data_IF_258694561452
#
_entry.id   IF_258694561452
#
_cell.length_a   1.000
_cell.length_b   1.000
_cell.length_c   1.000
_cell.angle_alpha   90.00
_cell.angle_beta   90.00
_cell.angle_gamma   90.00
#
_symmetry.space_group_name_H-M   'P 1'
#
loop_
_entity.id
_entity.type
_entity.pdbx_description
1 polymer ?
#
# COMPACT_ATOMS: atom_id res chain seq x y z
N UNK A 1 16.15 -15.88 5.69
CA UNK A 1 16.21 -14.16 5.73
C UNK A 1 17.77 -14.16 5.59
N UNK A 2 18.13 -12.71 5.11
CA UNK A 2 19.46 -12.25 5.02
C UNK A 2 19.58 -10.53 5.10
N UNK A 3 20.54 -10.73 5.91
CA UNK A 3 21.25 -9.19 6.04
C UNK A 3 21.93 -8.74 4.54
N UNK A 4 22.17 -7.62 3.91
CA UNK A 4 22.67 -7.64 3.03
C UNK A 4 23.37 -6.17 2.75
N UNK A 5 24.22 -6.06 2.41
CA UNK A 5 25.07 -4.64 2.33
C UNK A 5 25.52 -4.76 1.17
N UNK A 6 25.14 -2.90 0.56
CA UNK A 6 25.44 -2.45 -0.83
C UNK A 6 26.44 -1.52 -1.09
N UNK A 7 27.71 -1.58 -1.82
CA UNK A 7 28.75 -0.86 -1.66
C UNK A 7 29.04 0.15 -2.57
N UNK A 8 29.05 1.17 -2.66
CA UNK A 8 29.74 1.62 -3.75
C UNK A 8 31.08 2.02 -3.73
N UNK A 9 31.51 1.54 -4.85
CA UNK A 9 32.99 1.46 -5.12
C UNK A 9 34.03 2.27 -5.63
N UNK A 10 32.88 3.57 -6.10
CA UNK A 10 33.79 5.21 -5.68
C UNK A 10 34.11 5.33 -4.71
N UNK A 11 33.24 5.83 -3.44
CA UNK A 11 33.82 6.04 -2.33
C UNK A 11 33.27 5.29 -1.05
N UNK A 12 33.33 4.20 -1.02
CA UNK A 12 32.98 3.08 0.04
C UNK A 12 31.95 3.41 0.98
N UNK A 13 30.76 4.24 0.53
CA UNK A 13 29.84 4.76 1.11
C UNK A 13 28.85 3.35 1.21
N UNK A 14 28.05 3.12 2.09
CA UNK A 14 27.07 1.62 2.42
C UNK A 14 25.92 1.93 2.28
N UNK A 15 25.59 0.87 2.23
CA UNK A 15 23.47 0.85 2.50
C UNK A 15 23.27 -0.67 2.76
N UNK A 16 22.95 -0.75 4.07
CA UNK A 16 22.83 -2.01 4.78
C UNK A 16 20.60 -1.85 4.63
N UNK A 17 20.76 -3.21 4.50
CA UNK A 17 18.80 -3.75 4.32
C UNK A 17 18.99 -5.14 4.43
N UNK A 18 17.56 -5.95 4.78
CA UNK A 18 17.42 -7.10 5.37
C UNK A 18 16.33 -7.29 3.64
N UNK A 19 16.33 -8.51 3.35
CA UNK A 19 15.67 -9.43 2.47
C UNK A 19 14.93 -11.11 3.06
N UNK A 20 14.02 -11.44 2.93
CA UNK A 20 13.46 -12.77 2.72
C UNK A 20 13.52 -13.04 1.35
N UNK A 21 13.85 -12.83 0.25
CA UNK A 21 13.78 -12.58 -0.94
C UNK A 21 15.08 -12.87 -1.50
N UNK A 22 15.61 -13.55 -2.26
CA UNK A 22 16.79 -14.00 -3.26
C UNK A 22 17.61 -12.79 -3.27
N UNK A 23 18.70 -12.83 -3.32
CA UNK A 23 19.34 -11.85 -3.06
C UNK A 23 19.82 -10.68 -4.26
N UNK A 24 19.75 -11.32 -5.30
CA UNK A 24 19.84 -10.72 -7.15
C UNK A 24 18.69 -9.53 -7.04
N UNK A 25 17.61 -10.75 -6.79
CA UNK A 25 15.97 -10.30 -7.44
C UNK A 25 16.13 -8.84 -6.13
N UNK A 26 16.37 -9.07 -5.31
CA UNK A 26 16.35 -8.13 -4.46
C UNK A 26 17.32 -6.73 -4.84
N UNK A 27 18.35 -7.19 -5.31
CA UNK A 27 19.30 -5.42 -5.79
C UNK A 27 18.97 -5.03 -7.17
N UNK A 28 18.36 -6.17 -8.22
CA UNK A 28 17.61 -5.45 -9.19
C UNK A 28 16.72 -4.77 -9.23
N UNK A 29 15.65 -4.82 -8.12
CA UNK A 29 14.23 -3.90 -7.17
C UNK A 29 15.11 -2.58 -7.55
N UNK A 30 16.38 -2.44 -6.25
CA UNK A 30 16.97 -1.43 -5.84
C UNK A 30 16.96 -0.65 -7.39
N UNK A 31 17.98 -1.06 -7.86
CA UNK A 31 18.15 -0.64 -9.26
C UNK A 31 17.37 -0.31 -10.01
N UNK A 32 16.03 -1.31 -10.51
CA UNK A 32 15.04 -1.00 -11.13
C UNK A 32 13.86 0.75 -10.65
N UNK A 33 13.79 0.82 -9.60
CA UNK A 33 13.37 1.47 -8.58
C UNK A 33 14.04 3.00 -8.61
N UNK A 34 15.34 3.04 -8.76
CA UNK A 34 15.68 3.71 -8.84
C UNK A 34 16.37 4.61 -10.62
N UNK A 35 16.48 4.16 -10.85
CA UNK A 35 16.75 3.82 -12.82
C UNK A 35 15.23 4.39 -12.91
N UNK A 36 14.49 3.92 -13.09
CA UNK A 36 12.88 4.74 -12.99
C UNK A 36 11.96 5.95 -12.25
N UNK A 37 13.02 6.57 -11.49
CA UNK A 37 12.24 7.51 -10.50
C UNK A 37 11.35 7.09 -9.69
N UNK A 38 11.02 5.93 -9.15
CA UNK A 38 10.30 5.43 -8.60
C UNK A 38 9.93 5.64 -6.98
N UNK A 39 11.35 5.91 -6.58
CA UNK A 39 12.14 6.18 -5.13
C UNK A 39 12.94 7.25 -5.31
N UNK A 40 12.79 8.42 -4.62
CA UNK A 40 13.71 9.55 -4.13
C UNK A 40 14.18 9.60 -3.13
N UNK A 41 14.79 7.62 -2.76
CA UNK A 41 15.61 7.81 -1.53
C UNK A 41 17.02 8.50 -1.62
N UNK A 42 17.70 8.32 -0.74
CA UNK A 42 19.20 8.90 -1.00
C UNK A 42 20.10 7.85 -1.52
N UNK A 43 19.92 6.54 -1.31
CA UNK A 43 20.24 5.69 -1.84
C UNK A 43 19.94 5.01 -3.33
N UNK A 44 18.90 5.57 -3.61
CA UNK A 44 18.12 5.76 -4.91
C UNK A 44 18.86 6.96 -5.70
N UNK A 45 19.11 8.00 -5.68
CA UNK A 45 19.89 9.25 -5.64
C UNK A 45 21.28 9.30 -6.24
N UNK A 46 21.96 8.33 -4.92
CA UNK A 46 23.10 7.66 -5.28
C UNK A 46 23.31 6.76 -6.57
N UNK A 47 22.15 5.80 -6.76
CA UNK A 47 22.56 5.43 -7.87
C UNK A 47 22.30 5.59 -9.69
N UNK A 48 21.44 6.66 -9.18
CA UNK A 48 21.33 7.52 -10.63
C UNK A 48 22.65 8.67 -10.65
N UNK A 49 23.29 8.82 -9.30
CA UNK A 49 24.33 9.92 -9.79
C UNK A 49 25.69 9.05 -9.84
N UNK A 50 25.80 8.02 -9.23
CA UNK A 50 26.95 7.06 -10.00
C UNK A 50 27.15 5.81 -10.51
N UNK A 51 25.67 5.78 -11.27
CA UNK A 51 25.55 4.76 -12.16
C UNK A 51 25.40 3.03 -11.63
N UNK A 52 24.79 2.18 -12.20
CA UNK A 52 24.44 1.23 -11.12
C UNK A 52 25.79 -0.11 -11.17
N UNK A 53 26.37 0.19 -12.44
CA UNK A 53 28.04 -0.67 -12.69
C UNK A 53 28.87 -0.59 -11.01
N UNK A 54 28.51 0.47 -10.31
CA UNK A 54 29.53 1.24 -9.50
C UNK A 54 28.64 0.29 -7.50
N UNK A 55 27.97 -0.24 -7.93
CA UNK A 55 27.33 -0.62 -6.78
C UNK A 55 27.63 -2.51 -6.53
N UNK A 56 28.31 -2.80 -5.72
CA UNK A 56 28.34 -4.52 -5.49
C UNK A 56 27.41 -4.75 -4.04
N UNK A 57 26.96 -5.46 -3.91
CA UNK A 57 25.98 -6.17 -2.89
C UNK A 57 27.04 -7.59 -2.54
N UNK A 58 26.65 -7.89 -1.21
CA UNK A 58 27.14 -9.28 -0.38
C UNK A 58 26.16 -9.22 0.62
N UNK A 59 25.75 -10.91 0.61
CA UNK A 59 25.34 -11.15 2.25
C UNK A 59 26.18 -11.04 3.52
N UNK A 60 25.72 -10.35 4.69
CA UNK A 60 26.76 -9.97 5.54
C UNK A 60 26.72 -10.73 6.89
N UNK A 61 24.88 -10.88 6.74
CA UNK A 61 24.26 -11.94 8.17
C UNK A 61 23.39 -12.50 7.33
N UNK A 62 22.67 -13.49 8.59
CA UNK A 62 21.17 -14.17 8.28
C UNK A 62 20.62 -14.33 9.29
N UNK A 63 19.20 -14.55 9.31
CA UNK A 63 18.26 -14.96 10.46
C UNK A 63 17.41 -15.67 10.09
N UNK A 64 17.17 -16.16 11.53
CA UNK A 64 15.57 -17.50 11.22
C UNK A 64 14.42 -16.56 11.69
N UNK A 65 14.45 -15.82 12.24
CA UNK A 65 13.12 -14.97 12.31
C UNK A 65 13.19 -13.76 11.85
N UNK A 66 11.97 -12.73 12.01
CA UNK A 66 11.61 -11.51 11.72
C UNK A 66 12.21 -10.64 12.59
N UNK A 67 12.39 -10.75 13.35
CA UNK A 67 12.55 -10.26 15.17
C UNK A 67 14.03 -10.20 14.59
N UNK A 68 14.73 -11.29 14.44
CA UNK A 68 16.17 -11.52 14.26
C UNK A 68 16.60 -10.56 13.31
N UNK A 69 16.31 -10.74 12.43
CA UNK A 69 16.47 -9.99 11.12
C UNK A 69 16.12 -8.65 11.14
N UNK A 70 15.24 -7.78 12.16
CA UNK A 70 15.23 -6.54 12.43
C UNK A 70 16.37 -6.08 13.55
N UNK A 71 16.63 -7.04 14.45
CA UNK A 71 17.78 -6.66 15.02
C UNK A 71 18.76 -6.41 14.85
N UNK A 72 19.38 -7.14 13.72
CA UNK A 72 20.72 -7.42 12.98
C UNK A 72 20.90 -6.30 12.19
N UNK A 73 19.85 -6.36 11.21
CA UNK A 73 19.72 -5.05 10.47
C UNK A 73 20.57 -3.68 11.24
N UNK A 74 19.29 -3.48 12.03
CA UNK A 74 19.49 -2.18 12.97
C UNK A 74 21.43 -2.57 13.39
N UNK A 75 21.44 -3.43 13.75
CA UNK A 75 23.09 -3.68 14.77
C UNK A 75 24.05 -3.34 13.41
N UNK A 76 23.57 -3.78 12.43
CA UNK A 76 24.31 -3.67 10.76
C UNK A 76 24.40 -2.09 10.73
N UNK A 77 23.34 -1.74 10.51
CA UNK A 77 23.10 0.00 10.24
C UNK A 77 24.08 0.83 11.66
N UNK A 78 24.19 0.62 12.64
CA UNK A 78 24.50 1.24 13.30
C UNK A 78 26.18 1.29 13.14
N UNK A 79 26.97 -0.24 13.29
CA UNK A 79 28.11 -0.47 12.91
C UNK A 79 29.02 -0.46 11.77
N UNK A 80 27.90 0.24 10.51
CA UNK A 80 28.57 0.71 9.24
C UNK A 80 28.28 2.14 9.15
N UNK A 81 27.99 2.41 10.52
CA UNK A 81 27.26 3.95 11.04
C UNK A 81 26.66 4.80 9.38
N UNK A 82 25.95 3.64 8.72
CA UNK A 82 25.31 3.81 7.34
C UNK A 82 24.43 5.18 7.15
N UNK A 83 23.53 5.75 8.08
CA UNK A 83 22.96 6.70 8.36
C UNK A 83 23.53 7.74 8.11
N UNK A 84 24.39 7.82 8.54
CA UNK A 84 25.30 9.29 9.01
C UNK A 84 26.15 9.29 7.57
N UNK A 85 26.87 8.42 7.40
CA UNK A 85 28.40 8.21 6.72
C UNK A 85 28.16 7.46 5.20
N UNK A 86 26.77 6.67 4.89
CA UNK A 86 26.07 5.81 3.87
C UNK A 86 25.15 6.03 3.46
N UNK A 87 24.47 5.13 3.12
CA UNK A 87 23.14 5.36 2.15
C UNK A 87 21.86 5.33 2.89
N UNK A 88 21.34 4.72 4.48
CA UNK A 88 20.41 4.35 4.47
C UNK A 88 20.13 5.82 5.80
N UNK A 89 18.20 5.89 5.30
CA UNK A 89 17.93 7.43 5.54
C UNK A 89 17.23 7.53 6.96
N UNK A 90 17.18 6.05 7.90
CA UNK A 90 17.04 6.21 9.37
C UNK A 90 17.48 4.77 9.81
N UNK A 91 17.49 4.67 11.01
CA UNK A 91 17.50 3.30 11.99
C UNK A 91 16.43 2.17 11.37
N UNK A 92 16.55 1.14 11.24
CA UNK A 92 15.85 -0.07 11.13
C UNK A 92 14.56 0.66 11.57
N UNK A 93 14.27 1.16 12.81
CA UNK A 93 13.42 0.87 13.90
C UNK A 93 12.14 1.96 13.20
N UNK A 94 12.36 2.97 12.77
CA UNK A 94 11.41 4.16 12.16
C UNK A 94 10.52 4.08 10.90
N UNK A 95 10.94 2.42 10.14
CA UNK A 95 10.15 1.96 9.08
C UNK A 95 10.44 0.38 8.68
N UNK A 96 10.16 -0.32 9.56
CA UNK A 96 9.95 -1.22 9.11
C UNK A 96 8.79 -1.79 8.43
N UNK A 97 8.61 -0.92 6.93
CA UNK A 97 7.07 -1.70 5.95
C UNK A 97 7.04 -3.56 6.51
N UNK A 98 7.73 -3.76 7.48
CA UNK A 98 6.88 -5.58 7.42
C UNK A 98 5.60 -4.60 8.07
N UNK A 99 4.96 -5.39 7.59
CA UNK A 99 3.69 -6.39 8.24
C UNK A 99 3.16 -5.88 9.67
N UNK A 100 2.77 -4.54 9.48
CA UNK A 100 2.55 -3.62 11.28
C UNK A 100 1.70 -4.80 12.01
N UNK A 101 0.84 -6.44 11.23
CA UNK A 101 0.11 -6.93 11.69
C UNK A 101 0.84 -8.44 11.99
N UNK A 102 2.09 -8.10 11.89
CA UNK A 102 2.59 -10.04 12.20
C UNK A 102 3.20 -10.11 13.78
N UNK A 103 2.89 -8.88 14.38
CA UNK A 103 3.41 -9.12 15.77
C UNK A 103 2.20 -8.66 16.91
N UNK A 104 1.21 -8.80 15.96
CA UNK A 104 -0.25 -8.68 16.80
C UNK A 104 -1.15 -10.01 16.99
N UNK A 105 -1.57 -9.90 18.05
CA UNK A 105 -2.47 -10.80 18.46
C UNK A 105 -3.81 -10.63 17.81
N UNK A 106 -4.78 -12.10 17.77
CA UNK A 106 -5.59 -12.38 17.04
C UNK A 106 -6.95 -11.26 17.01
N UNK A 107 -6.48 -11.03 18.81
CA UNK A 107 -7.72 -10.17 19.52
C UNK A 107 -7.37 -8.77 19.19
N UNK A 108 -6.15 -8.42 19.45
CA UNK A 108 -5.43 -7.21 18.43
C UNK A 108 -5.95 -6.90 16.79
N UNK A 109 -5.37 -7.62 15.98
CA UNK A 109 -6.02 -7.65 14.94
C UNK A 109 -7.77 -7.47 14.56
N UNK A 110 -9.03 -8.08 15.28
CA UNK A 110 -9.92 -8.03 15.41
C UNK A 110 -10.01 -6.45 15.91
N UNK A 111 -9.83 -5.94 16.91
CA UNK A 111 -9.56 -4.20 16.88
C UNK A 111 -9.57 -3.55 16.19
N UNK A 112 -8.09 -3.70 16.00
CA UNK A 112 -7.91 -2.98 14.45
C UNK A 112 -8.60 -3.11 12.84
N UNK A 113 -9.13 -4.43 12.58
CA UNK A 113 -10.16 -4.65 11.66
C UNK A 113 -11.72 -3.67 12.03
N UNK A 114 -11.76 -3.74 13.02
CA UNK A 114 -13.00 -2.89 13.46
C UNK A 114 -13.06 -1.70 13.25
N UNK A 115 -11.68 -0.82 14.21
CA UNK A 115 -11.77 0.38 13.46
C UNK A 115 -11.46 0.63 12.08
N UNK A 116 -11.02 -0.10 11.08
CA UNK A 116 -11.13 0.21 9.82
C UNK A 116 -12.17 0.01 9.29
N UNK A 117 -13.03 -0.71 9.84
CA UNK A 117 -14.30 -1.42 8.87
C UNK A 117 -15.51 0.02 9.25
N UNK A 118 -15.29 0.39 10.92
CA UNK A 118 -16.02 2.10 10.87
C UNK A 118 -15.74 3.32 9.96
N UNK A 119 -14.55 2.95 10.11
CA UNK A 119 -13.93 4.26 9.02
C UNK A 119 -14.32 4.68 7.88
N UNK A 120 -14.31 2.89 7.45
CA UNK A 120 -14.68 2.90 5.78
C UNK A 120 -16.44 2.48 5.47
N UNK A 121 -17.18 2.38 6.51
CA UNK A 121 -18.89 2.53 6.43
C UNK A 121 -19.19 3.46 6.16
N UNK A 122 -20.08 3.23 4.85
CA UNK A 122 -21.05 4.02 4.79
C UNK A 122 -20.12 5.76 4.19
N UNK A 123 -20.94 6.74 4.91
CA UNK A 123 -20.81 7.93 4.94
C UNK A 123 -19.93 8.60 5.39
N UNK A 124 -18.68 7.87 6.45
CA UNK A 124 -17.45 7.48 6.60
C UNK A 124 -16.43 7.61 5.35
N UNK A 125 -16.37 7.13 4.68
CA UNK A 125 -15.82 6.68 3.62
C UNK A 125 -15.43 8.06 2.78
N UNK A 126 -14.04 8.58 3.26
CA UNK A 126 -13.96 9.98 1.88
C UNK A 126 -13.84 9.67 0.63
N UNK A 127 -14.27 8.53 0.18
CA UNK A 127 -14.17 8.26 -1.31
C UNK A 127 -15.90 7.56 -1.67
N UNK A 128 -16.88 7.43 -0.70
CA UNK A 128 -18.06 7.37 -1.04
C UNK A 128 -18.60 8.90 -1.77
N UNK A 129 -19.30 8.19 -2.79
CA UNK A 129 -20.19 8.92 -3.87
C UNK A 129 -21.49 8.66 -3.38
N UNK A 130 -22.05 9.76 -3.02
CA UNK A 130 -23.91 9.74 -2.88
C UNK A 130 -24.30 9.59 -4.58
N UNK A 131 -25.17 8.81 -4.25
CA UNK A 131 -26.27 8.57 -5.50
C UNK A 131 -27.76 9.19 -5.28
N UNK A 132 -28.03 8.98 -6.18
CA UNK A 132 -29.51 9.63 -6.70
C UNK A 132 -30.26 8.54 -7.09
N UNK A 133 -31.46 8.12 -6.67
CA UNK A 133 -32.10 7.12 -6.92
C UNK A 133 -33.32 7.59 -7.21
N UNK A 134 -34.01 7.69 -9.22
CA UNK A 134 -35.31 8.43 -9.27
C UNK A 134 -36.51 7.37 -10.01
N UNK A 135 -37.53 7.32 -9.43
CA UNK A 135 -38.17 6.74 -9.88
C UNK A 135 -39.23 7.05 -11.00
N UNK A 136 -39.19 6.69 -12.06
CA UNK A 136 -39.13 6.74 -13.78
C UNK A 136 -41.31 7.20 -13.51
N UNK A 137 -41.92 6.31 -12.50
CA UNK A 137 -43.45 6.42 -12.46
C UNK A 137 -43.68 7.41 -11.95
N UNK A 138 -43.64 7.66 -10.84
CA UNK A 138 -44.31 8.44 -9.67
C UNK A 138 -42.98 9.97 -9.88
N UNK A 139 -41.98 9.91 -10.22
CA UNK A 139 -41.04 11.05 -10.34
C UNK A 139 -40.11 11.32 -8.38
N UNK A 140 -40.40 10.32 -7.87
CA UNK A 140 -40.04 10.19 -6.59
C UNK A 140 -38.69 10.58 -6.33
N UNK A 141 -37.87 11.08 -5.76
CA UNK A 141 -36.62 10.89 -5.89
C UNK A 141 -36.24 10.72 -3.99
N UNK A 142 -35.08 9.83 -4.39
CA UNK A 142 -34.60 9.30 -3.21
C UNK A 142 -32.81 9.77 -2.73
N UNK A 143 -31.85 10.11 -2.31
CA UNK A 143 -30.56 10.83 -2.26
C UNK A 143 -29.82 9.27 -1.19
N UNK A 144 -28.58 8.94 -1.30
CA UNK A 144 -27.80 7.97 -0.60
C UNK A 144 -26.47 8.22 -0.37
N UNK A 145 -26.09 8.16 0.79
CA UNK A 145 -24.66 8.44 0.98
C UNK A 145 -23.79 7.25 -0.18
N UNK A 146 -24.12 6.84 0.17
CA UNK A 146 -23.20 5.46 -0.89
C UNK A 146 -24.25 4.73 -1.66
N UNK A 147 -23.29 3.81 -2.86
CA UNK A 147 -23.91 3.39 -3.89
C UNK A 147 -24.46 1.43 -3.00
N UNK A 148 -23.80 1.44 -2.20
CA UNK A 148 -24.31 0.23 -1.11
C UNK A 148 -25.58 0.69 -0.74
N UNK A 149 -25.59 1.70 0.33
CA UNK A 149 -27.18 1.95 0.63
C UNK A 149 -28.31 2.14 -0.27
N UNK A 150 -28.04 2.69 -1.34
CA UNK A 150 -28.68 2.85 -2.76
C UNK A 150 -29.08 1.23 -2.94
N UNK A 151 -28.50 0.31 -2.92
CA UNK A 151 -28.56 -1.09 -3.56
C UNK A 151 -29.61 -1.84 -2.46
N UNK A 152 -29.15 -1.47 -1.21
CA UNK A 152 -29.82 -2.14 -0.20
C UNK A 152 -31.35 -1.62 -0.61
N UNK A 153 -31.59 -0.14 -0.25
CA UNK A 153 -33.17 -0.36 -0.68
C UNK A 153 -33.49 -0.27 -1.41
N UNK A 154 -33.21 -0.77 -2.65
CA UNK A 154 -33.29 -1.50 -3.98
C UNK A 154 -33.91 -3.08 -3.70
N UNK A 155 -33.49 -3.77 -2.80
CA UNK A 155 -33.76 -4.48 -2.36
C UNK A 155 -32.48 -6.08 -3.25
N UNK A 156 -31.34 -5.31 -3.05
CA UNK A 156 -30.09 -5.84 -3.67
C UNK A 156 -29.79 -7.04 -2.79
N UNK A 157 -29.87 -7.57 -2.49
CA UNK A 157 -28.95 -8.32 -1.01
C UNK A 157 -27.76 -8.94 -0.94
N UNK A 158 -26.76 -8.74 -2.44
CA UNK A 158 -25.46 -9.16 -2.54
C UNK A 158 -24.60 -8.06 -3.58
N UNK A 159 -24.09 -7.07 -3.28
CA UNK A 159 -23.46 -6.15 -4.30
C UNK A 159 -24.08 -5.12 -4.98
N UNK A 160 -23.20 -3.72 -5.10
CA UNK A 160 -23.49 -2.68 -5.61
C UNK A 160 -23.31 -2.80 -7.13
N UNK A 161 -23.38 -4.10 -8.11
CA UNK A 161 -22.64 -4.24 -9.49
C UNK A 161 -23.90 -3.79 -10.40
N UNK A 162 -25.05 -3.79 -10.16
CA UNK A 162 -26.15 -3.86 -11.03
C UNK A 162 -26.62 -2.03 -10.50
N UNK A 163 -26.34 -1.60 -9.46
CA UNK A 163 -26.69 -0.02 -9.52
C UNK A 163 -25.11 0.59 -10.00
N UNK A 164 -24.08 0.38 -10.01
CA UNK A 164 -22.58 0.42 -11.14
C UNK A 164 -22.34 1.16 -12.45
N UNK A 165 -23.06 -0.55 -12.72
CA UNK A 165 -22.99 -1.41 -13.95
C UNK A 165 -24.48 0.15 -14.84
N UNK A 166 -25.11 0.49 -13.73
CA UNK A 166 -26.06 1.35 -14.60
C UNK A 166 -25.21 3.10 -14.09
N UNK A 167 -24.72 3.20 -13.32
CA UNK A 167 -24.08 4.34 -13.13
C UNK A 167 -22.61 5.08 -13.85
N UNK A 168 -22.00 3.63 -14.56
CA UNK A 168 -21.18 3.58 -15.39
C UNK A 168 -21.65 3.87 -16.99
N UNK A 169 -22.99 3.77 -17.13
CA UNK A 169 -23.35 3.61 -18.46
C UNK A 169 -23.80 2.21 -19.56
N UNK A 170 -22.83 1.27 -18.50
CA UNK A 170 -22.42 0.00 -18.50
C UNK A 170 -24.21 -0.96 -19.60
N UNK A 171 -25.26 -0.40 -18.59
CA UNK A 171 -26.66 -0.62 -18.78
C UNK A 171 -27.18 0.83 -18.59
N UNK A 172 -27.76 0.60 -19.68
CA UNK A 172 -28.86 2.18 -19.82
C UNK A 172 -30.62 1.46 -19.27
N UNK A 173 -31.11 0.48 -19.51
CA UNK A 173 -31.99 -0.03 -18.78
C UNK A 173 -32.42 0.46 -17.04
N UNK A 174 -33.46 0.89 -17.34
CA UNK A 174 -33.82 1.33 -15.59
C UNK A 174 -34.19 -0.18 -14.78
N UNK A 175 -33.77 -0.06 -13.74
CA UNK A 175 -34.13 -1.05 -12.62
C UNK A 175 -34.93 -1.82 -12.15
N UNK A 176 -35.60 -2.68 -12.61
CA UNK A 176 -36.86 -3.55 -12.12
C UNK A 176 -37.92 -2.56 -13.05
N UNK A 177 -37.21 -1.67 -14.18
CA UNK A 177 -38.47 -0.82 -15.10
C UNK A 177 -38.72 0.04 -14.47
N UNK A 178 -37.96 0.36 -13.16
CA UNK A 178 -38.88 1.41 -11.99
C UNK A 178 -37.68 2.54 -11.76
N UNK A 179 -36.64 2.12 -11.79
CA UNK A 179 -35.57 2.98 -11.23
C UNK A 179 -34.46 2.97 -12.31
N UNK A 180 -33.75 4.20 -12.03
CA UNK A 180 -32.65 5.05 -13.10
C UNK A 180 -31.61 5.40 -11.55
N UNK A 181 -30.19 5.85 -12.07
CA UNK A 181 -29.42 5.94 -10.91
C UNK A 181 -28.60 6.74 -11.72
N UNK A 182 -28.15 8.12 -10.61
CA UNK A 182 -27.26 9.13 -11.04
C UNK A 182 -25.72 9.50 -9.93
N UNK A 183 -25.12 9.99 -10.39
CA UNK A 183 -24.37 10.41 -9.30
C UNK A 183 -24.85 11.80 -8.38
N UNK A 184 -24.77 11.68 -7.42
CA UNK A 184 -25.36 13.12 -6.42
C UNK A 184 -24.33 14.31 -6.35
N UNK A 185 -23.81 15.28 -6.90
CA UNK A 185 -23.27 16.15 -6.44
C UNK A 185 -23.85 17.51 -5.83
N UNK A 186 -23.36 18.14 -4.90
CA UNK A 186 -23.87 18.92 -3.98
C UNK A 186 -23.84 20.08 -4.43
#
# INVERSE_FOLDING_TARGET
>A
MWIYKITNIQNNKVYIGQTIRPIKQRFHRHLNDALNNILDTHFARAIRKYGKDNFTIEIIDTAQSQDELNKKEQYWIQYYNSVKDGYNETDAISKCGGNTYQSKTKEEMEVIKEKIRQTKIGSKNPMAKKVKRINIVTGEEDIYDTIISCARACGIKNGKTSVMQRLSGQVTSPFKNTWIFEYYNE
#
